data_IF_177158467066
#
_entry.id   IF_177158467066
#
_cell.length_a   1.000
_cell.length_b   1.000
_cell.length_c   1.000
_cell.angle_alpha   90.00
_cell.angle_beta   90.00
_cell.angle_gamma   90.00
#
_symmetry.space_group_name_H-M   'P 1'
#
loop_
_entity.id
_entity.type
_entity.pdbx_description
1 polymer ?
#
# COMPACT_ATOMS: atom_id res chain seq x y z
N UNK A 1 14.34 1.98 -3.84
CA UNK A 1 13.78 1.91 -2.99
C UNK A 1 11.68 3.11 -3.51
N UNK A 2 10.95 2.53 -3.02
CA UNK A 2 9.81 3.46 -3.03
C UNK A 2 9.70 4.65 -2.24
N UNK A 3 9.31 5.83 -2.71
CA UNK A 3 8.89 6.91 -1.81
C UNK A 3 7.64 6.49 -0.50
N UNK A 4 7.34 6.93 0.30
CA UNK A 4 6.49 7.01 1.38
C UNK A 4 5.63 7.30 1.21
N UNK A 5 5.76 8.38 -0.14
CA UNK A 5 4.44 8.70 -0.32
C UNK A 5 3.69 8.04 -1.99
N UNK A 6 4.22 7.30 -2.32
CA UNK A 6 3.63 6.51 -3.19
C UNK A 6 3.42 5.35 -2.80
N UNK A 7 3.82 4.42 -1.47
CA UNK A 7 3.35 3.64 -0.92
C UNK A 7 1.56 3.58 -0.06
N UNK A 8 1.98 5.25 0.73
CA UNK A 8 0.59 5.61 1.48
C UNK A 8 -0.28 5.80 -0.06
N UNK A 9 -0.22 6.09 -1.34
CA UNK A 9 -1.17 5.98 -2.31
C UNK A 9 -1.57 4.92 -2.76
N UNK A 10 -0.40 3.72 -2.91
CA UNK A 10 -0.99 2.59 -2.83
C UNK A 10 -1.92 1.85 -1.87
N UNK A 11 -1.53 1.89 -0.84
CA UNK A 11 -2.38 1.21 0.16
C UNK A 11 -4.00 2.28 0.67
N UNK A 12 -3.89 3.11 -0.10
CA UNK A 12 -4.77 4.07 0.05
C UNK A 12 -6.11 3.48 -1.33
N UNK A 13 -5.44 3.38 -2.39
CA UNK A 13 -6.13 3.20 -3.51
C UNK A 13 -6.84 1.58 -2.74
N UNK A 14 -5.64 0.74 -2.66
CA UNK A 14 -5.89 -0.62 -2.04
C UNK A 14 -7.30 -0.65 -0.74
N UNK A 15 -7.57 0.42 0.16
CA UNK A 15 -8.62 0.71 0.94
C UNK A 15 -9.90 1.20 -0.24
N UNK A 16 -9.74 1.40 -0.64
CA UNK A 16 -10.92 1.78 -1.75
C UNK A 16 -11.41 0.43 -1.96
N UNK A 17 -10.60 0.36 -2.96
CA UNK A 17 -10.89 -1.31 -3.41
C UNK A 17 -11.16 -2.15 -2.64
N UNK A 18 -10.98 -2.38 -1.73
CA UNK A 18 -11.52 -3.43 -0.71
C UNK A 18 -12.67 -2.90 0.60
N UNK A 19 -12.82 -1.65 0.49
CA UNK A 19 -14.43 -1.64 1.05
C UNK A 19 -15.50 -2.55 0.81
N UNK A 20 -16.29 -2.53 -0.69
CA UNK A 20 -16.89 -2.99 -0.68
C UNK A 20 -17.40 -4.56 -0.15
N UNK A 21 -16.41 -5.14 0.26
CA UNK A 21 -15.69 -6.88 0.63
C UNK A 21 -16.33 -6.95 2.30
N UNK A 22 -16.30 -5.39 3.09
CA UNK A 22 -16.21 -5.40 4.32
C UNK A 22 -17.52 -4.49 4.94
N UNK A 23 -18.66 -4.53 3.74
CA UNK A 23 -20.03 -4.01 3.72
C UNK A 23 -20.34 -4.33 5.39
N UNK A 24 -20.62 -5.36 5.64
CA UNK A 24 -21.07 -6.03 6.66
C UNK A 24 -20.08 -6.68 7.66
N UNK A 25 -19.42 -5.86 7.59
CA UNK A 25 -17.90 -5.99 8.58
C UNK A 25 -17.19 -4.95 9.39
N UNK A 26 -18.01 -3.86 9.90
CA UNK A 26 -17.56 -2.92 10.20
C UNK A 26 -16.32 -2.66 11.41
N UNK A 27 -15.81 -3.91 12.14
CA UNK A 27 -14.97 -4.09 13.27
C UNK A 27 -13.87 -4.75 12.03
N UNK A 28 -13.62 -5.65 11.04
CA UNK A 28 -12.82 -5.86 10.82
C UNK A 28 -12.42 -5.02 9.83
N UNK A 29 -12.99 -4.38 9.13
CA UNK A 29 -12.88 -2.63 8.55
C UNK A 29 -11.98 -1.83 8.96
N UNK A 30 -12.10 -2.06 10.22
CA UNK A 30 -11.58 -0.71 11.47
C UNK A 30 -10.14 -1.63 11.79
N UNK A 31 -10.49 -2.67 11.70
CA UNK A 31 -8.39 -3.11 12.00
C UNK A 31 -7.80 -3.41 10.85
N UNK A 32 -8.36 -3.03 9.71
CA UNK A 32 -7.82 -3.05 8.57
C UNK A 32 -6.84 -1.62 8.66
N UNK A 33 -8.16 -0.70 8.60
CA UNK A 33 -8.04 0.94 8.42
C UNK A 33 -6.36 0.87 9.21
N UNK A 34 -6.40 0.69 10.17
CA UNK A 34 -5.77 0.82 11.54
C UNK A 34 -4.26 -0.15 11.00
N UNK A 35 -4.59 -1.01 10.73
CA UNK A 35 -3.08 -1.63 10.13
C UNK A 35 -2.57 -0.99 9.14
N UNK A 36 -3.15 -0.43 8.11
CA UNK A 36 -3.41 0.16 7.00
C UNK A 36 -2.57 1.57 7.13
N UNK A 37 -2.99 2.32 8.55
CA UNK A 37 -2.45 3.09 8.86
C UNK A 37 -1.25 3.03 8.68
N UNK A 38 -0.95 2.15 9.98
CA UNK A 38 1.12 2.09 10.83
C UNK A 38 1.51 1.45 9.79
N UNK A 39 1.22 0.83 8.23
CA UNK A 39 1.82 0.71 7.14
C UNK A 39 2.12 2.21 6.11
N UNK A 40 1.20 2.95 5.88
CA UNK A 40 1.63 4.13 5.39
C UNK A 40 2.51 4.98 5.72
N UNK A 41 2.65 5.06 7.17
CA UNK A 41 3.89 5.86 7.76
C UNK A 41 5.02 5.46 7.54
N UNK A 42 5.47 6.94 7.45
CA UNK A 42 7.35 6.73 7.47
C UNK A 42 8.03 6.16 8.92
N UNK A 43 9.20 5.51 8.66
CA UNK A 43 9.52 4.75 9.72
C UNK A 43 9.45 5.33 11.11
N UNK A 44 10.13 6.77 11.32
CA UNK A 44 9.83 6.87 12.34
C UNK A 44 8.60 7.15 13.14
N UNK A 45 7.55 7.98 12.37
CA UNK A 45 6.48 8.05 12.86
C UNK A 45 5.41 6.56 12.71
N UNK A 46 5.76 6.03 11.94
CA UNK A 46 5.18 4.38 12.93
C UNK A 46 6.05 4.10 13.83
N UNK A 47 6.89 3.60 14.33
CA UNK A 47 7.63 3.77 16.07
C UNK A 47 7.06 4.74 16.58
N UNK A 48 6.70 5.88 16.44
CA UNK A 48 6.02 6.96 18.08
C UNK A 48 4.73 6.28 17.62
N UNK A 49 3.87 6.02 17.12
CA UNK A 49 2.88 5.50 16.58
C UNK A 49 2.58 4.01 17.39
N UNK A 50 3.17 3.07 16.99
CA UNK A 50 3.50 2.01 18.27
C UNK A 50 3.81 2.03 19.43
N UNK A 51 4.73 2.90 19.85
CA UNK A 51 4.94 3.17 21.33
C UNK A 51 3.74 3.66 21.79
N UNK A 52 3.11 4.65 21.17
CA UNK A 52 1.93 5.12 21.88
C UNK A 52 0.84 4.27 21.88
N UNK A 53 0.60 2.87 21.15
CA UNK A 53 -0.13 2.38 20.99
C UNK A 53 -0.05 1.38 22.07
N UNK A 54 1.72 1.03 22.58
CA UNK A 54 1.86 -0.04 23.52
C UNK A 54 1.65 0.85 25.01
N UNK A 55 1.93 1.95 25.07
CA UNK A 55 1.47 2.59 26.89
C UNK A 55 0.12 2.74 26.58
N UNK A 56 -0.92 2.89 25.95
CA UNK A 56 -2.37 3.55 26.32
C UNK A 56 -3.26 1.57 25.52
N UNK A 57 -2.79 1.04 24.81
CA UNK A 57 -3.70 -0.37 24.50
C UNK A 57 -2.51 -1.79 25.28
N UNK A 58 -1.83 -1.44 25.28
CA UNK A 58 -0.75 -2.77 25.40
C UNK A 58 -0.19 -3.35 24.52
N UNK A 59 1.26 -4.15 25.06
CA UNK A 59 2.04 -4.56 23.86
C UNK A 59 1.96 -5.41 22.75
N UNK A 60 0.99 -6.15 23.27
CA UNK A 60 0.10 -7.33 22.26
C UNK A 60 -0.27 -6.84 21.31
N UNK A 61 -1.18 -5.51 21.58
CA UNK A 61 -2.12 -4.99 21.04
C UNK A 61 -1.17 -4.70 19.77
N UNK A 62 0.02 -3.41 20.13
CA UNK A 62 1.06 -2.84 19.08
C UNK A 62 1.66 -4.12 18.16
N UNK A 63 1.77 -5.14 19.17
CA UNK A 63 2.64 -5.73 18.13
C UNK A 63 1.91 -6.56 17.21
N UNK A 64 0.68 -6.97 17.49
CA UNK A 64 -0.59 -7.27 15.99
C UNK A 64 -0.60 -5.71 15.08
N UNK A 65 -0.32 -4.79 15.60
CA UNK A 65 0.10 -3.79 14.98
C UNK A 65 0.79 -3.64 13.67
N UNK A 66 2.10 -3.93 14.39
CA UNK A 66 3.13 -4.06 13.74
C UNK A 66 3.17 -4.89 12.61
N UNK A 67 3.05 -6.53 13.50
CA UNK A 67 3.41 -6.88 12.27
C UNK A 67 2.40 -7.15 10.97
N UNK A 68 0.82 -6.39 10.98
CA UNK A 68 0.07 -6.55 10.40
C UNK A 68 0.23 -5.34 9.49
N UNK A 69 0.83 -4.58 9.66
CA UNK A 69 1.10 -3.45 8.94
C UNK A 69 2.25 -3.39 7.98
N UNK A 70 3.00 -4.17 8.71
CA UNK A 70 4.50 -4.44 7.84
C UNK A 70 3.96 -5.44 6.88
N UNK A 71 3.77 -6.64 7.42
CA UNK A 71 2.49 -7.30 5.92
C UNK A 71 2.25 -6.63 4.85
N UNK A 72 1.25 -5.47 5.23
CA UNK A 72 0.60 -4.80 4.29
C UNK A 72 1.74 -3.74 3.53
N UNK A 73 2.25 -3.32 4.38
CA UNK A 73 3.65 -2.86 3.44
C UNK A 73 4.31 -3.40 2.47
N UNK A 74 4.50 -4.63 3.11
CA UNK A 74 5.36 -5.54 2.08
C UNK A 74 4.97 -5.79 1.26
N UNK A 75 3.82 -6.42 0.70
CA UNK A 75 2.86 -6.76 -0.17
C UNK A 75 2.43 -5.12 -0.90
N UNK A 76 2.15 -4.09 -0.38
CA UNK A 76 2.50 -2.95 -1.49
C UNK A 76 3.94 -2.80 -2.36
N UNK A 77 4.93 -2.93 -1.50
CA UNK A 77 6.21 -2.80 -2.15
C UNK A 77 6.32 -3.68 -3.08
N UNK A 78 6.00 -4.96 -2.80
CA UNK A 78 6.20 -6.00 -3.97
C UNK A 78 5.06 -5.10 -4.74
N UNK A 79 4.15 -5.26 -4.89
CA UNK A 79 3.08 -5.36 -5.97
C UNK A 79 3.73 -3.56 -6.75
N UNK A 80 3.85 -2.61 -6.19
CA UNK A 80 4.88 -1.14 -6.83
C UNK A 80 6.31 -1.67 -7.43
N UNK A 81 6.75 -2.59 -6.82
CA UNK A 81 7.78 -3.01 -7.42
C UNK A 81 7.43 -4.31 -8.77
N UNK A 82 6.82 -4.78 -8.94
CA UNK A 82 6.34 -6.15 -9.93
C UNK A 82 5.62 -4.93 -11.20
N UNK A 83 4.90 -3.86 -10.66
CA UNK A 83 4.29 -3.11 -11.93
C UNK A 83 5.25 -2.30 -12.72
N UNK A 84 6.35 -1.97 -11.90
CA UNK A 84 7.60 -1.19 -12.17
C UNK A 84 8.18 -1.53 -13.44
N UNK A 85 8.69 -3.17 -12.75
CA UNK A 85 9.25 -4.55 -13.86
C UNK A 85 8.60 -3.89 -14.89
N UNK A 86 7.24 -4.45 -14.80
CA UNK A 86 5.90 -4.40 -15.84
C UNK A 86 6.50 -3.57 -16.81
N UNK A 87 6.29 -2.10 -16.21
CA UNK A 87 6.40 -1.24 -17.04
C UNK A 87 7.89 -0.98 -17.92
N UNK A 88 8.52 -1.55 -17.49
CA UNK A 88 9.73 -1.02 -18.09
C UNK A 88 10.11 -2.48 -19.01
N UNK A 89 9.73 -3.12 -18.98
CA UNK A 89 9.61 -4.67 -19.78
C UNK A 89 8.65 -4.58 -21.17
N UNK A 90 7.75 -3.29 -20.70
CA UNK A 90 6.81 -3.31 -21.73
C UNK A 90 6.76 -1.60 -22.12
N UNK A 91 7.93 -1.65 -22.53
CA UNK A 91 8.09 0.60 -23.03
C UNK A 91 6.83 0.43 -23.91
N UNK A 92 6.18 1.12 -23.85
CA UNK A 92 4.68 1.34 -24.72
C UNK A 92 5.52 0.95 -26.35
N UNK A 93 4.68 0.12 -27.06
CA UNK A 93 5.01 0.18 -28.31
C UNK A 93 4.26 1.73 -28.96
N UNK A 94 5.95 2.22 -29.03
CA UNK A 94 6.08 3.72 -29.89
C UNK A 94 5.64 3.08 -31.34
N UNK A 95 4.81 3.91 -31.62
CA UNK A 95 3.78 3.68 -32.67
C UNK A 95 4.77 3.89 -33.66
N UNK A 96 5.76 2.88 -34.33
CA UNK A 96 6.29 2.49 -35.61
C UNK A 96 5.24 2.01 -36.91
N UNK A 97 5.00 2.60 -37.78
CA UNK A 97 4.50 2.00 -38.81
C UNK A 97 2.79 2.11 -38.87
N UNK A 98 2.44 2.78 -39.76
CA UNK A 98 1.04 3.19 -40.64
C UNK A 98 1.22 4.20 -41.25
N UNK A 99 1.94 4.51 -42.49
CA UNK A 99 1.60 5.03 -43.78
C UNK A 99 0.83 6.05 -44.50
N UNK A 100 1.37 6.24 -45.44
CA UNK A 100 1.46 6.38 -46.92
C UNK A 100 1.94 7.45 -48.06
N UNK A 101 2.43 6.78 -48.86
CA UNK A 101 2.81 7.56 -50.03
C UNK A 101 1.95 8.31 -50.77
N UNK A 102 2.02 8.83 -51.56
CA UNK A 102 1.40 9.78 -52.92
C UNK A 102 0.38 10.97 -52.57
N UNK A 103 1.14 12.17 -52.94
CA UNK A 103 0.66 12.42 -53.82
C UNK A 103 1.53 13.79 -54.28
#
# INVERSE_FOLDING_TARGET
MHHDSEISAAIAAMLVRRRPMYKDMPAAWRNLCEAAHVASLPEAARAAFLSTVTTQRGADTALRLREHGASIRANVVRFLSERRMNACMHPSPTADSTDREAF
#
